data_IF_217982025231
#
_entry.id   IF_217982025231
#
_cell.length_a   1.000
_cell.length_b   1.000
_cell.length_c   1.000
_cell.angle_alpha   90.00
_cell.angle_beta   90.00
_cell.angle_gamma   90.00
#
_symmetry.space_group_name_H-M   'P 1'
#
loop_
_entity.id
_entity.type
_entity.pdbx_description
1 polymer ?
#
# COMPACT_ATOMS: atom_id res chain seq x y z
N UNK A 1 -28.44 26.52 -30.70
CA UNK A 1 -27.63 26.26 -29.13
C UNK A 1 -28.82 24.96 -28.78
N UNK A 2 -28.40 23.31 -29.73
CA UNK A 2 -28.71 22.59 -29.29
C UNK A 2 -27.83 21.21 -29.76
N UNK A 3 -26.55 22.57 -30.44
CA UNK A 3 -25.76 21.35 -30.69
C UNK A 3 -24.81 20.73 -29.89
N UNK A 4 -24.65 21.18 -28.61
CA UNK A 4 -23.54 20.60 -28.16
C UNK A 4 -24.22 19.31 -27.26
N UNK A 5 -25.64 19.01 -27.05
CA UNK A 5 -25.99 17.42 -26.73
C UNK A 5 -25.86 16.35 -27.53
N UNK A 6 -26.29 16.96 -28.87
CA UNK A 6 -25.97 16.11 -29.88
C UNK A 6 -24.76 15.71 -30.68
N UNK A 7 -23.87 16.33 -30.32
CA UNK A 7 -22.24 15.70 -29.96
C UNK A 7 -21.71 14.93 -28.83
N UNK A 8 -22.23 15.73 -27.78
CA UNK A 8 -22.12 14.40 -26.74
C UNK A 8 -22.65 12.86 -26.55
N UNK A 9 -24.12 13.18 -27.41
CA UNK A 9 -24.99 11.69 -27.52
C UNK A 9 -24.13 10.85 -28.44
N UNK A 10 -23.67 11.58 -29.52
CA UNK A 10 -22.50 10.76 -30.62
C UNK A 10 -21.20 10.22 -29.98
N UNK A 11 -20.13 11.17 -29.50
CA UNK A 11 -19.26 10.60 -28.77
C UNK A 11 -19.52 9.54 -27.75
N UNK A 12 -20.64 9.26 -26.92
CA UNK A 12 -21.17 8.03 -26.29
C UNK A 12 -21.32 7.11 -27.09
N UNK A 13 -21.98 7.35 -28.66
CA UNK A 13 -22.10 6.16 -29.50
C UNK A 13 -20.85 5.23 -29.14
N UNK A 14 -19.76 6.35 -30.27
CA UNK A 14 -18.57 6.02 -30.76
C UNK A 14 -17.28 5.54 -29.83
N UNK A 15 -17.46 5.72 -28.50
CA UNK A 15 -16.74 5.57 -27.42
C UNK A 15 -15.98 4.03 -27.22
N UNK A 16 -14.97 3.62 -27.35
CA UNK A 16 -14.87 1.88 -27.42
C UNK A 16 -15.45 1.22 -25.99
N UNK A 17 -16.35 0.56 -25.89
CA UNK A 17 -16.92 0.07 -24.48
C UNK A 17 -15.80 -0.95 -23.83
N UNK A 18 -14.64 -1.14 -24.16
CA UNK A 18 -13.61 -2.10 -23.89
C UNK A 18 -12.48 -0.82 -23.97
N UNK A 19 -12.10 -0.27 -22.05
CA UNK A 19 -10.57 0.69 -22.52
C UNK A 19 -9.75 -0.14 -22.25
N UNK A 20 -8.11 0.51 -22.32
CA UNK A 20 -7.37 -0.67 -22.16
C UNK A 20 -6.90 -0.32 -20.51
N UNK A 21 -7.02 -1.46 -19.60
CA UNK A 21 -6.98 -1.14 -17.79
C UNK A 21 -5.68 -0.23 -17.98
N UNK A 22 -6.02 0.86 -16.70
CA UNK A 22 -4.88 1.80 -16.62
C UNK A 22 -3.74 1.43 -15.91
N UNK A 23 -2.82 2.41 -16.17
CA UNK A 23 -1.48 1.52 -15.98
C UNK A 23 -2.01 1.43 -14.04
N UNK A 24 -0.75 0.44 -13.55
CA UNK A 24 -0.78 0.08 -12.03
C UNK A 24 -0.15 1.31 -11.53
N UNK A 25 -0.82 1.80 -10.28
CA UNK A 25 -0.49 2.31 -9.38
C UNK A 25 1.12 2.53 -9.18
N UNK A 26 1.52 3.47 -9.29
CA UNK A 26 3.52 3.59 -8.25
C UNK A 26 3.72 2.93 -7.47
N UNK A 27 4.94 1.83 -7.13
CA UNK A 27 5.38 1.54 -5.37
C UNK A 27 5.44 2.12 -4.97
N UNK A 28 4.47 2.13 -3.32
CA UNK A 28 5.05 2.64 -2.14
C UNK A 28 6.51 2.93 -2.23
N UNK A 29 6.84 4.62 -1.78
CA UNK A 29 8.32 4.75 -1.67
C UNK A 29 8.71 5.19 -0.53
N UNK A 30 9.50 4.67 0.38
CA UNK A 30 10.36 4.73 1.46
C UNK A 30 10.13 6.42 1.96
N UNK A 31 9.87 7.08 3.22
CA UNK A 31 10.29 8.06 3.19
C UNK A 31 11.37 8.41 3.70
N UNK A 32 11.79 9.83 3.74
CA UNK A 32 13.28 10.11 4.25
C UNK A 32 13.45 10.01 5.34
N UNK A 33 12.71 10.22 6.41
CA UNK A 33 12.45 10.00 7.89
C UNK A 33 12.07 8.66 8.26
N UNK A 34 11.68 7.69 7.23
CA UNK A 34 10.86 6.60 7.37
C UNK A 34 12.44 5.27 7.83
N UNK A 35 11.67 4.79 8.56
CA UNK A 35 12.80 3.31 8.67
C UNK A 35 13.31 2.98 7.49
N UNK A 36 14.82 2.75 7.29
CA UNK A 36 15.30 2.16 6.86
C UNK A 36 15.41 0.57 6.30
N UNK A 37 14.86 0.51 5.23
CA UNK A 37 14.92 -0.76 4.68
C UNK A 37 16.12 -2.28 5.08
N UNK A 38 16.42 -3.45 5.44
CA UNK A 38 17.32 -3.64 5.42
C UNK A 38 17.71 -4.91 4.06
N UNK A 39 19.22 -5.18 3.82
CA UNK A 39 18.82 -5.85 2.74
C UNK A 39 18.20 -7.15 2.42
N UNK A 40 18.38 -7.86 3.64
CA UNK A 40 17.87 -9.21 3.57
C UNK A 40 15.91 -8.86 4.33
N UNK A 41 15.44 -9.18 3.57
CA UNK A 41 14.11 -9.09 3.25
C UNK A 41 13.12 -9.88 4.19
N UNK A 42 14.22 -11.16 4.59
CA UNK A 42 13.69 -11.93 6.12
C UNK A 42 13.92 -11.08 7.52
N UNK A 43 14.14 -9.79 7.61
CA UNK A 43 15.09 -9.18 8.60
C UNK A 43 13.52 -7.82 8.67
N UNK A 44 13.56 -7.81 9.70
CA UNK A 44 11.93 -7.00 10.32
C UNK A 44 12.89 -5.27 10.55
N UNK A 45 12.47 -4.30 9.76
CA UNK A 45 12.70 -3.16 9.58
C UNK A 45 13.02 -2.34 11.13
N UNK A 46 12.17 -2.85 12.15
CA UNK A 46 11.97 -2.15 13.50
C UNK A 46 12.77 -3.17 14.51
N UNK A 47 12.89 -4.01 14.56
CA UNK A 47 13.94 -4.64 15.71
C UNK A 47 15.10 -5.33 15.09
N UNK A 48 15.19 -5.21 13.51
CA UNK A 48 16.73 -6.09 12.87
C UNK A 48 17.10 -7.11 13.51
N UNK A 49 15.78 -8.26 13.40
CA UNK A 49 15.94 -9.44 13.94
C UNK A 49 15.27 -10.51 12.95
N UNK A 50 15.16 -11.64 12.69
CA UNK A 50 14.40 -12.35 11.24
C UNK A 50 13.25 -12.03 12.00
N UNK A 51 12.35 -11.81 10.97
CA UNK A 51 11.11 -11.86 11.04
C UNK A 51 10.12 -13.24 11.86
N UNK A 52 9.74 -12.29 12.87
CA UNK A 52 9.01 -13.65 13.46
C UNK A 52 7.10 -13.04 13.44
N UNK A 53 6.26 -13.96 13.32
CA UNK A 53 4.80 -13.80 13.13
C UNK A 53 5.10 -12.18 11.67
N UNK A 54 5.11 -12.78 10.89
CA UNK A 54 5.14 -11.40 9.42
C UNK A 54 4.15 -11.16 9.59
N UNK A 55 3.59 -9.80 9.39
CA UNK A 55 2.79 -9.09 9.37
C UNK A 55 2.92 -7.57 8.43
N UNK A 56 1.76 -7.65 7.40
CA UNK A 56 1.83 -6.57 6.54
C UNK A 56 1.40 -5.40 7.46
N UNK A 57 1.52 -4.30 6.76
CA UNK A 57 0.67 -2.92 7.26
C UNK A 57 0.07 -2.67 5.46
N UNK A 58 -1.11 -2.83 5.73
CA UNK A 58 -1.96 -2.60 4.27
C UNK A 58 -1.78 -1.34 3.45
N UNK A 59 -1.61 -0.05 3.96
CA UNK A 59 -1.17 1.03 3.74
C UNK A 59 -0.30 1.28 2.76
N UNK A 60 0.79 0.10 2.90
CA UNK A 60 2.12 0.33 2.49
C UNK A 60 2.66 -0.58 1.73
N UNK A 61 2.00 -2.11 2.44
CA UNK A 61 2.80 -3.42 1.31
C UNK A 61 3.95 -3.26 2.75
N UNK A 62 4.79 -2.98 2.76
CA UNK A 62 6.07 -3.26 4.14
C UNK A 62 5.34 -4.50 4.96
N UNK A 63 6.16 -5.02 5.21
CA UNK A 63 6.59 -6.37 6.03
C UNK A 63 7.29 -6.64 7.76
N UNK A 64 6.51 -6.74 8.36
CA UNK A 64 7.56 -6.53 9.87
C UNK A 64 7.38 -7.36 10.55
N UNK A 65 7.92 -7.85 12.09
CA UNK A 65 7.01 -8.80 12.88
C UNK A 65 5.55 -8.14 13.43
N UNK A 66 4.38 -8.82 13.53
CA UNK A 66 3.49 -8.49 14.17
C UNK A 66 3.13 -7.59 15.39
N UNK A 67 4.09 -8.23 16.37
CA UNK A 67 4.76 -7.60 17.91
C UNK A 67 5.12 -5.89 17.50
N UNK A 68 6.02 -5.65 16.66
CA UNK A 68 6.77 -4.73 16.45
C UNK A 68 5.77 -3.68 15.83
N UNK A 69 5.32 -4.18 14.73
CA UNK A 69 4.20 -3.29 13.59
C UNK A 69 2.82 -2.86 14.86
N UNK A 70 2.63 -3.75 15.66
CA UNK A 70 1.43 -3.42 16.30
C UNK A 70 1.69 -2.18 17.40
N UNK A 71 2.94 -2.52 18.05
CA UNK A 71 3.13 -1.21 19.26
C UNK A 71 3.83 -0.30 18.59
N UNK A 72 4.41 0.14 17.09
CA UNK A 72 4.62 1.27 16.44
C UNK A 72 3.25 2.02 16.01
N UNK A 73 2.15 1.29 15.71
CA UNK A 73 1.01 1.95 15.18
C UNK A 73 0.49 2.12 16.27
N UNK A 74 0.09 1.42 17.09
CA UNK A 74 -0.63 1.66 18.30
C UNK A 74 -0.15 3.51 19.34
N UNK A 75 1.16 3.40 18.90
CA UNK A 75 1.75 4.62 19.49
C UNK A 75 1.77 5.63 18.39
N UNK A 76 2.07 5.77 17.53
CA UNK A 76 2.58 6.59 16.25
C UNK A 76 1.15 6.83 15.19
N UNK A 77 0.47 5.93 14.81
CA UNK A 77 -0.83 6.12 14.07
C UNK A 77 -0.36 6.17 12.62
N UNK A 78 0.29 5.67 12.20
CA UNK A 78 1.55 5.83 10.73
C UNK A 78 2.48 4.57 10.57
N UNK A 79 2.42 3.90 8.80
CA UNK A 79 3.35 3.57 8.97
C UNK A 79 5.20 3.63 9.19
N UNK A 80 5.65 2.74 9.90
CA UNK A 80 7.48 3.45 10.27
C UNK A 80 8.06 3.52 8.75
N UNK A 81 7.69 2.81 7.67
CA UNK A 81 8.41 3.23 6.24
C UNK A 81 8.33 4.04 5.70
N UNK A 82 6.44 4.77 5.58
CA UNK A 82 6.09 5.43 4.50
C UNK A 82 5.66 6.47 5.46
N UNK A 83 5.77 6.77 6.88
CA UNK A 83 4.92 7.38 7.38
C UNK A 83 3.49 7.90 6.97
N UNK A 84 2.59 7.59 5.99
CA UNK A 84 1.56 7.21 5.66
C UNK A 84 0.52 7.13 6.84
N UNK A 85 -0.01 7.56 7.05
CA UNK A 85 -1.23 7.51 7.84
C UNK A 85 -1.93 5.91 8.26
N UNK A 86 -1.80 5.56 9.46
CA UNK A 86 -2.41 4.11 9.78
C UNK A 86 -3.06 3.88 10.91
N UNK A 87 -3.65 2.67 10.81
CA UNK A 87 -4.33 2.16 12.25
C UNK A 87 -3.93 0.63 12.41
N UNK A 88 -4.23 -0.18 13.62
CA UNK A 88 -3.86 -1.25 13.90
C UNK A 88 -4.91 -2.35 12.75
N UNK A 89 -6.21 -1.80 12.56
CA UNK A 89 -6.95 -2.69 11.46
C UNK A 89 -6.01 -2.78 10.23
N UNK A 90 -5.21 -1.84 10.10
CA UNK A 90 -4.50 -2.29 8.70
C UNK A 90 -3.20 -3.27 8.92
N UNK A 91 -3.48 -4.09 9.55
CA UNK A 91 -2.01 -4.94 10.20
C UNK A 91 -2.88 -6.42 9.58
N UNK A 92 -2.38 -7.25 8.82
CA UNK A 92 -2.36 -8.10 8.18
C UNK A 92 -1.47 -9.23 8.68
N UNK A 93 -2.05 -10.56 9.41
CA UNK A 93 -0.66 -11.45 9.57
C UNK A 93 -0.29 -12.30 8.32
N UNK A 94 0.43 -12.54 7.65
CA UNK A 94 1.17 -13.22 6.37
C UNK A 94 1.12 -14.73 7.12
N UNK A 95 0.50 -15.69 6.29
CA UNK A 95 0.59 -17.19 6.46
C UNK A 95 1.44 -17.20 5.38
N UNK A 96 2.20 -18.56 5.59
CA UNK A 96 2.73 -19.33 4.48
C UNK A 96 2.00 -20.68 4.47
N UNK A 97 1.31 -21.03 3.26
CA UNK A 97 0.98 -22.44 2.98
C UNK A 97 2.39 -23.24 2.54
N UNK A 98 2.33 -24.45 3.66
CA UNK A 98 3.45 -25.33 4.24
C UNK A 98 3.36 -26.40 3.01
#
# INVERSE_FOLDING_TARGET
MMEWWYQSAEERMSAPTVYPPPPPPPPPKVAKEGVQLPPDRTICPLCLQKRVNPSVITVSGFVFCYACIFKFVTQYKRCPATMAPATVDQIRRLFHDV
#
